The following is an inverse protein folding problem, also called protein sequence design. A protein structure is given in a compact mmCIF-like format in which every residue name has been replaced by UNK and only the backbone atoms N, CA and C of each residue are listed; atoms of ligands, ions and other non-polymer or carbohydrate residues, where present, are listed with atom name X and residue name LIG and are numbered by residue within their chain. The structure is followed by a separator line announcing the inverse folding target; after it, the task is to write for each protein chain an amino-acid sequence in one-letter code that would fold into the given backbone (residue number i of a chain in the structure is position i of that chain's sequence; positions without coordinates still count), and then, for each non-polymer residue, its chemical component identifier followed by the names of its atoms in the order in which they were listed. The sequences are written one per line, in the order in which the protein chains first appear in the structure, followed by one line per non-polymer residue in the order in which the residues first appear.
data_IF_528853539323
#
_entry.id   IF_528853539323
#
_cell.length_a   1.000
_cell.length_b   1.000
_cell.length_c   1.000
_cell.angle_alpha   90.00
_cell.angle_beta   90.00
_cell.angle_gamma   90.00
#
_symmetry.space_group_name_H-M   'P 1'
#
loop_
_entity.id
_entity.type
_entity.pdbx_description
1 polymer ?
#
# COMPACT_ATOMS: atom_id res chain seq x y z
N UNK A 1 -15.40 -10.83 15.45
CA UNK A 1 -15.54 -9.12 14.52
C UNK A 1 -14.30 -8.33 14.76
N UNK A 2 -13.75 -7.50 13.43
CA UNK A 2 -12.62 -7.37 12.92
C UNK A 2 -12.95 -5.70 14.23
N UNK A 3 -11.90 -5.65 14.69
CA UNK A 3 -11.65 -4.11 15.42
C UNK A 3 -11.44 -2.80 14.57
N UNK A 4 -11.28 -2.67 12.99
CA UNK A 4 -10.82 -1.93 12.27
C UNK A 4 -11.95 -2.96 11.05
N UNK A 5 -12.60 -1.48 10.42
CA UNK A 5 -13.14 -1.46 8.81
C UNK A 5 -12.35 -0.72 7.80
N UNK A 6 -12.80 -0.96 6.85
CA UNK A 6 -11.91 0.48 5.99
C UNK A 6 -10.49 -0.18 5.68
N UNK A 7 -10.21 -1.63 5.30
CA UNK A 7 -8.66 -1.85 5.54
C UNK A 7 -8.86 -2.26 4.16
N UNK A 8 -8.14 -1.10 3.09
CA UNK A 8 -8.41 -1.08 1.48
C UNK A 8 -6.58 -1.95 0.77
N UNK A 9 -6.43 -3.00 0.59
CA UNK A 9 -5.09 -3.20 0.00
C UNK A 9 -4.57 -2.98 -1.54
N UNK A 10 -3.92 -1.61 -1.46
CA UNK A 10 -3.88 -1.20 -2.47
C UNK A 10 -2.79 -1.86 -3.54
N UNK A 11 -2.52 -3.69 -3.44
CA UNK A 11 -1.70 -4.04 -4.01
C UNK A 11 -1.03 -5.40 -3.28
N UNK A 12 -1.30 -6.86 -3.92
CA UNK A 12 -1.71 -7.71 -3.47
C UNK A 12 -1.22 -9.05 -4.78
N UNK A 13 -0.44 -9.91 -4.64
CA UNK A 13 -0.04 -11.20 -5.53
C UNK A 13 -1.10 -12.11 -4.73
N UNK A 14 -2.88 -12.27 -4.79
CA UNK A 14 -3.00 -13.97 -4.46
C UNK A 14 -3.29 -15.09 -5.38
N UNK A 15 -2.56 -14.49 -7.14
CA UNK A 15 -2.10 -15.26 -7.77
C UNK A 15 -1.27 -16.23 -7.12
N UNK A 16 -0.37 -16.09 -6.06
CA UNK A 16 1.31 -16.19 -6.38
C UNK A 16 0.63 -18.03 -5.46
N UNK A 17 1.57 -19.03 -5.81
CA UNK A 17 1.52 -20.81 -5.27
C UNK A 17 1.28 -20.17 -3.87
N UNK A 18 2.01 -19.20 -3.03
CA UNK A 18 1.66 -19.28 -1.52
C UNK A 18 -0.12 -19.42 -1.39
N UNK A 19 -0.46 -19.39 -1.92
CA UNK A 19 -2.30 -19.06 -1.94
C UNK A 19 -2.88 -20.41 -2.42
N UNK A 20 -2.18 -20.73 -3.41
CA UNK A 20 -2.62 -22.51 -3.79
C UNK A 20 -3.77 -23.46 -3.11
N UNK A 21 -3.11 -23.61 -1.54
CA UNK A 21 -3.91 -24.65 -0.97
C UNK A 21 -5.36 -23.61 0.05
N UNK A 22 -5.42 -22.78 0.24
CA UNK A 22 -6.04 -22.18 0.80
C UNK A 22 -6.98 -20.65 0.28
N UNK A 23 -6.19 -20.37 -0.61
CA UNK A 23 -6.63 -18.49 -1.89
C UNK A 23 -8.67 -18.56 -1.71
N UNK A 24 -9.31 -19.65 -2.02
CA UNK A 24 -10.77 -19.13 -2.17
C UNK A 24 -10.96 -19.06 -0.91
N UNK A 25 -10.70 -20.06 -0.01
CA UNK A 25 -11.30 -20.14 1.60
C UNK A 25 -10.86 -18.72 2.46
N UNK A 26 -9.44 -18.83 2.09
CA UNK A 26 -9.20 -17.05 2.91
C UNK A 26 -9.54 -15.80 2.00
N UNK A 27 -9.32 -15.61 0.86
CA UNK A 27 -10.82 -14.53 0.51
C UNK A 27 -12.05 -14.76 0.84
N UNK A 28 -12.67 -15.64 0.70
CA UNK A 28 -14.04 -15.25 1.60
C UNK A 28 -14.48 -15.20 2.64
N UNK A 29 -12.86 -15.27 3.63
CA UNK A 29 -13.39 -15.03 5.16
C UNK A 29 -12.48 -13.17 5.26
N UNK A 30 -12.17 -13.06 4.89
CA UNK A 30 -11.02 -12.00 5.09
C UNK A 30 -11.42 -10.46 5.32
N UNK A 31 -12.97 -10.34 4.76
CA UNK A 31 -14.05 -9.47 4.54
C UNK A 31 -13.86 -9.51 6.27
N UNK A 32 -13.88 -10.66 7.03
CA UNK A 32 -14.24 -10.64 8.52
C UNK A 32 -13.23 -9.80 9.59
N UNK A 33 -12.27 -9.72 8.89
CA UNK A 33 -10.71 -9.02 9.46
C UNK A 33 -11.09 -7.37 8.99
N UNK A 34 -12.34 -7.18 8.23
CA UNK A 34 -11.99 -5.65 8.11
C UNK A 34 -11.66 -5.20 6.90
N UNK A 35 -11.45 -5.96 5.96
CA UNK A 35 -10.73 -5.90 4.60
C UNK A 35 -11.82 -5.15 3.54
N UNK A 36 -12.24 -4.33 3.23
CA UNK A 36 -13.29 -3.70 2.17
C UNK A 36 -12.95 -3.91 0.36
N UNK A 37 -11.67 -4.06 0.46
CA UNK A 37 -11.12 -4.46 -0.83
C UNK A 37 -9.62 -4.36 -0.94
N UNK A 38 -9.44 -5.21 -2.09
CA UNK A 38 -8.06 -5.78 -2.53
C UNK A 38 -7.41 -5.54 -4.27
N UNK A 39 -6.78 -4.84 -4.31
CA UNK A 39 -6.15 -4.50 -5.85
C UNK A 39 -5.37 -5.96 -5.78
N UNK A 40 -5.69 -7.08 -6.89
CA UNK A 40 -4.90 -8.06 -6.67
C UNK A 40 -4.18 -7.38 -8.36
N UNK A 41 -2.47 -7.77 -8.62
CA UNK A 41 -1.67 -7.04 -9.64
C UNK A 41 -2.34 -7.91 -10.79
N UNK A 42 -3.43 -7.33 -11.51
CA UNK A 42 -3.73 -7.88 -12.55
C UNK A 42 -3.27 -6.82 -13.73
N UNK A 43 -2.86 -7.00 -14.57
CA UNK A 43 -2.68 -6.76 -16.41
C UNK A 43 -3.91 -6.54 -16.96
N UNK A 44 -4.20 -5.24 -17.42
CA UNK A 44 -5.37 -4.53 -17.61
C UNK A 44 -5.21 -2.91 -18.51
N UNK A 45 -5.13 -2.93 -19.68
CA UNK A 45 -4.67 -1.69 -20.07
C UNK A 45 -5.58 0.13 -19.67
N UNK A 46 -6.66 -0.40 -18.87
CA UNK A 46 -7.46 0.90 -18.44
C UNK A 46 -7.26 1.05 -17.20
N UNK A 47 -6.40 0.00 -16.45
CA UNK A 47 -5.88 0.50 -14.81
C UNK A 47 -4.95 1.83 -14.63
N UNK A 48 -5.12 2.48 -13.50
CA UNK A 48 -3.80 2.99 -13.55
C UNK A 48 -2.61 2.75 -13.61
N UNK A 49 -1.31 3.13 -13.70
CA UNK A 49 0.04 2.28 -13.48
C UNK A 49 0.17 2.35 -12.33
N UNK A 50 0.59 1.24 -12.08
CA UNK A 50 1.41 0.63 -10.89
C UNK A 50 2.92 0.53 -11.17
N UNK A 51 3.84 1.44 -10.42
CA UNK A 51 5.25 1.55 -10.81
C UNK A 51 6.06 0.44 -9.53
N UNK A 52 6.70 -0.04 -9.91
CA UNK A 52 7.21 -0.93 -9.25
C UNK A 52 9.20 -0.32 -9.59
N UNK A 53 9.81 0.49 -8.28
CA UNK A 53 10.78 0.86 -8.23
C UNK A 53 11.82 0.20 -7.17
N UNK A 54 12.91 -0.45 -7.71
CA UNK A 54 13.69 -1.00 -6.63
C UNK A 54 15.44 -0.91 -7.46
N UNK A 55 15.61 -0.03 -6.69
CA UNK A 55 17.22 0.84 -7.36
C UNK A 55 17.69 0.88 -8.18
N UNK A 56 16.55 1.19 -9.05
CA UNK A 56 16.35 2.49 -9.91
C UNK A 56 15.54 3.51 -10.18
N UNK A 57 15.35 4.55 -8.98
CA UNK A 57 15.07 5.77 -8.75
C UNK A 57 15.46 6.61 -9.92
N UNK A 58 16.42 7.11 -10.35
CA UNK A 58 17.10 7.63 -11.83
C UNK A 58 16.28 7.62 -12.57
N UNK A 59 16.42 5.82 -13.46
CA UNK A 59 15.62 6.21 -14.40
C UNK A 59 13.95 5.96 -14.55
N UNK A 60 13.52 5.61 -13.44
CA UNK A 60 12.11 5.95 -13.46
C UNK A 60 11.70 6.71 -13.19
N UNK A 61 12.06 8.02 -12.09
CA UNK A 61 11.44 9.09 -12.33
C UNK A 61 12.41 9.75 -13.71
N UNK A 62 12.92 9.93 -14.31
CA UNK A 62 13.00 10.70 -15.54
C UNK A 62 12.27 9.87 -16.86
N UNK A 63 11.50 8.95 -16.48
CA UNK A 63 10.34 8.43 -17.53
C UNK A 63 8.91 8.92 -16.66
N UNK A 64 8.93 9.25 -15.00
CA UNK A 64 7.56 9.28 -15.00
C UNK A 64 7.56 11.07 -14.91
N UNK A 65 8.48 11.94 -14.63
CA UNK A 65 8.70 13.53 -15.35
C UNK A 65 8.35 13.23 -16.49
N UNK A 66 8.96 12.52 -17.51
CA UNK A 66 8.13 12.55 -19.41
C UNK A 66 6.88 12.12 -19.79
N UNK A 67 6.15 11.17 -18.85
CA UNK A 67 5.00 10.56 -19.34
C UNK A 67 4.12 11.44 -18.66
N UNK A 68 3.92 11.62 -16.94
CA UNK A 68 3.18 12.07 -16.06
C UNK A 68 2.13 11.18 -16.00
N UNK A 69 2.37 9.94 -15.86
CA UNK A 69 1.04 8.97 -16.14
C UNK A 69 -0.01 8.97 -14.94
N UNK A 70 -0.94 8.77 -14.25
CA UNK A 70 -2.01 8.36 -13.22
C UNK A 70 -1.35 7.31 -12.46
N UNK A 71 -0.52 7.43 -11.87
CA UNK A 71 0.38 6.31 -10.88
C UNK A 71 0.48 6.40 -9.78
N UNK A 72 0.92 4.83 -9.07
CA UNK A 72 0.88 4.54 -7.37
C UNK A 72 2.36 4.19 -7.97
N UNK A 73 3.26 4.63 -7.08
CA UNK A 73 4.34 4.61 -6.70
C UNK A 73 4.24 3.59 -5.04
N UNK A 74 4.20 2.10 -5.96
CA UNK A 74 4.07 0.95 -4.79
C UNK A 74 5.31 0.05 -3.90
N UNK A 75 5.22 0.03 -2.95
CA UNK A 75 6.03 -0.25 -1.77
C UNK A 75 7.20 0.59 -1.77
N UNK A 76 6.96 1.91 -1.81
CA UNK A 76 7.93 3.01 -2.00
C UNK A 76 9.19 2.57 -0.83
N UNK A 77 10.04 3.44 -1.47
CA UNK A 77 11.23 2.91 -0.58
C UNK A 77 12.28 3.78 -0.73
N UNK A 78 12.32 5.24 -1.91
CA UNK A 78 12.50 6.43 -2.11
C UNK A 78 13.00 7.58 -0.59
N UNK A 79 13.87 8.47 -1.46
CA UNK A 79 13.69 9.73 0.21
C UNK A 79 12.64 10.33 -0.18
N UNK A 80 12.38 11.29 0.89
CA UNK A 80 11.23 12.32 1.08
C UNK A 80 11.38 13.28 -0.17
N UNK A 81 12.46 13.18 -0.45
CA UNK A 81 12.85 14.28 -1.95
C UNK A 81 11.62 13.77 -3.10
N UNK A 82 12.53 12.54 -3.57
CA UNK A 82 11.64 11.51 -4.43
C UNK A 82 9.92 11.63 -4.31
N UNK A 83 9.38 10.91 -2.94
CA UNK A 83 8.26 11.43 -2.30
C UNK A 83 7.69 12.37 -2.77
N UNK A 84 8.11 13.77 -2.31
CA UNK A 84 7.16 14.83 -2.64
C UNK A 84 7.51 15.74 -4.28
N UNK A 85 8.22 14.42 -4.96
CA UNK A 85 8.33 15.00 -6.54
C UNK A 85 7.23 14.29 -6.81
N UNK A 86 7.20 12.83 -6.89
CA UNK A 86 5.93 12.41 -7.33
C UNK A 86 4.88 12.53 -6.98
N UNK A 87 4.02 13.03 -5.63
CA UNK A 87 3.00 14.01 -5.18
C UNK A 87 3.07 15.07 -5.97
N UNK A 88 4.32 15.98 -6.30
CA UNK A 88 4.15 16.83 -7.51
C UNK A 88 3.65 16.54 -8.59
N UNK A 89 3.91 15.50 -9.01
CA UNK A 89 3.71 14.75 -10.24
C UNK A 89 1.86 14.43 -10.18
N UNK A 90 1.19 14.72 -8.94
CA UNK A 90 -0.09 14.21 -8.55
C UNK A 90 0.18 12.26 -8.65
N UNK A 91 0.48 11.75 -8.28
CA UNK A 91 1.17 10.37 -8.17
C UNK A 91 0.68 10.18 -6.56
N UNK A 92 0.26 8.61 -6.41
CA UNK A 92 0.26 8.33 -5.25
C UNK A 92 1.61 7.51 -4.86
N UNK A 93 1.60 7.35 -3.31
CA UNK A 93 2.36 6.63 -2.68
C UNK A 93 1.82 5.93 -1.82
N UNK A 94 2.53 3.83 -1.93
CA UNK A 94 2.08 3.29 -1.17
C UNK A 94 2.84 2.90 -0.05
N UNK A 95 2.46 2.81 1.42
CA UNK A 95 3.62 1.89 1.94
C UNK A 95 2.98 0.86 2.57
N UNK A 96 3.88 -0.12 3.09
CA UNK A 96 3.13 -1.65 3.64
C UNK A 96 4.12 -1.50 4.42
N UNK A 97 4.14 -3.17 5.09
CA UNK A 97 4.60 -3.86 6.37
C UNK A 97 6.21 -3.17 6.29
N UNK A 98 6.78 -2.88 5.87
CA UNK A 98 8.13 -2.40 5.74
C UNK A 98 8.32 -1.59 6.40
N UNK A 99 7.44 -0.42 6.82
CA UNK A 99 7.24 0.76 8.10
C UNK A 99 7.30 0.39 9.45
N UNK A 100 7.47 -1.30 9.74
CA UNK A 100 7.32 -2.17 10.92
C UNK A 100 8.61 -2.42 11.18
N UNK A 101 9.34 -2.40 10.13
CA UNK A 101 11.25 -3.31 10.29
C UNK A 101 11.54 -2.25 11.15
N UNK A 102 12.75 -2.43 11.78
CA UNK A 102 13.70 -1.81 12.94
C UNK A 102 14.66 -1.07 12.06
N UNK A 103 15.40 -1.59 10.70
CA UNK A 103 15.68 -0.62 9.86
C UNK A 103 14.95 0.28 8.67
N UNK A 104 13.43 0.65 9.21
CA UNK A 104 12.56 1.61 8.18
C UNK A 104 12.66 2.97 8.29
N UNK A 105 13.97 3.30 8.75
CA UNK A 105 14.23 4.90 8.52
C UNK A 105 13.75 5.16 7.56
N UNK A 106 13.93 5.36 6.73
CA UNK A 106 13.27 5.92 5.55
C UNK A 106 11.83 6.07 5.09
N UNK A 107 11.38 4.85 5.09
CA UNK A 107 9.93 4.67 4.96
C UNK A 107 9.19 5.41 6.30
N UNK A 108 9.59 5.56 7.45
CA UNK A 108 9.01 6.44 8.38
C UNK A 108 9.42 7.71 8.32
N UNK A 109 9.97 8.12 8.20
CA UNK A 109 11.05 9.94 7.55
C UNK A 109 9.41 9.88 6.07
N UNK A 110 9.34 9.39 5.23
CA UNK A 110 8.25 9.26 4.21
C UNK A 110 6.89 9.52 4.80
N UNK A 111 6.63 8.60 5.50
CA UNK A 111 5.40 8.06 6.44
C UNK A 111 5.01 9.70 7.18
N UNK A 112 5.71 10.22 7.49
CA UNK A 112 5.81 11.32 8.59
C UNK A 112 5.09 12.46 7.70
N UNK A 113 5.56 12.45 6.41
CA UNK A 113 5.83 13.41 5.79
C UNK A 113 4.71 13.86 4.44
N UNK A 114 4.64 12.73 3.91
CA UNK A 114 3.32 12.09 2.89
C UNK A 114 2.21 12.57 3.03
N UNK A 115 1.47 13.79 2.53
CA UNK A 115 0.18 14.24 2.54
C UNK A 115 -0.70 13.51 2.65
N UNK A 116 -1.75 13.48 3.67
CA UNK A 116 -2.58 12.45 3.37
C UNK A 116 -3.80 11.80 2.54
N UNK A 117 -3.71 12.52 1.54
CA UNK A 117 -4.37 12.69 0.07
C UNK A 117 -3.61 11.74 -0.88
N UNK A 118 -2.48 11.49 -0.39
CA UNK A 118 -1.44 10.67 -1.40
C UNK A 118 -1.45 9.92 -0.88
N UNK A 119 -1.80 9.46 0.19
CA UNK A 119 -0.94 7.89 0.79
C UNK A 119 -1.97 6.99 0.58
N UNK A 120 -1.60 5.60 -0.13
CA UNK A 120 -2.76 4.24 0.41
C UNK A 120 -1.44 3.51 1.25
N UNK A 121 -2.23 2.14 1.62
CA UNK A 121 -1.85 1.12 2.52
C UNK A 121 -1.42 0.10 1.48
N UNK A 122 -0.63 -1.05 1.52
CA UNK A 122 -0.23 -2.05 0.64
C UNK A 122 0.00 -3.06 1.67
N UNK A 123 -0.03 -4.52 0.92
CA UNK A 123 0.72 -5.44 1.63
C UNK A 123 1.96 -6.49 0.96
N UNK A 124 1.60 -5.91 -0.39
CA UNK A 124 2.75 -6.54 -1.14
C UNK A 124 2.72 -8.52 -1.23
N UNK A 125 1.19 -8.84 -0.55
CA UNK A 125 1.08 -10.70 -0.12
C UNK A 125 1.32 -11.12 -1.23
N UNK A 126 1.79 -12.20 -1.21
CA UNK A 126 2.00 -12.69 0.33
C UNK A 126 3.59 -12.77 0.45
N UNK A 127 4.55 -11.48 0.32
CA UNK A 127 5.59 -10.80 0.88
C UNK A 127 5.30 -9.81 1.88
N UNK A 128 6.74 -9.18 2.31
CA UNK A 128 6.75 -7.77 3.12
C UNK A 128 5.49 -8.14 4.08
N UNK A 129 5.34 -9.38 5.33
CA UNK A 129 4.89 -9.65 6.35
C UNK A 129 5.36 -8.66 7.61
N UNK A 130 4.60 -7.62 8.22
CA UNK A 130 4.96 -6.85 8.82
C UNK A 130 5.90 -7.47 10.57
N UNK A 131 6.41 -6.57 11.43
CA UNK A 131 6.36 -7.35 12.77
C UNK A 131 4.78 -7.11 13.48
N UNK A 132 5.27 -8.35 14.33
CA UNK A 132 5.96 -9.34 14.81
C UNK A 132 5.93 -10.46 13.65
N UNK A 133 5.49 -10.50 12.35
CA UNK A 133 5.43 -11.60 11.54
C UNK A 133 6.53 -11.49 10.25
N UNK A 134 7.08 -11.29 10.46
CA UNK A 134 8.37 -11.29 9.21
C UNK A 134 8.88 -12.74 9.21
N UNK A 135 8.72 -12.99 7.83
CA UNK A 135 9.32 -14.44 7.40
C UNK A 135 7.75 -15.37 7.25
N UNK A 136 6.98 -14.68 7.65
CA UNK A 136 5.15 -15.06 7.16
C UNK A 136 5.36 -15.10 5.50
N UNK A 137 4.10 -15.95 5.61
CA UNK A 137 2.97 -15.43 5.08
C UNK A 137 2.16 -14.47 4.82
N UNK A 138 2.31 -12.86 4.03
CA UNK A 138 1.49 -12.18 3.95
C UNK A 138 -0.16 -12.08 3.81
N UNK A 139 -0.92 -11.36 4.48
CA UNK A 139 -2.29 -11.48 4.05
C UNK A 139 -2.79 -9.81 4.18
N UNK A 140 -4.07 -9.36 3.51
CA UNK A 140 -4.27 -8.34 3.49
C UNK A 140 -5.08 -7.65 4.73
N UNK A 141 -5.25 -8.57 5.66
CA UNK A 141 -5.14 -8.05 7.14
C UNK A 141 -4.69 -7.83 7.97
N UNK A 142 -3.12 -7.99 7.27
CA UNK A 142 -1.81 -7.65 8.23
C UNK A 142 -1.44 -6.03 7.90
N UNK A 143 -2.31 -5.22 7.40
CA UNK A 143 -2.27 -3.71 6.85
C UNK A 143 -2.24 -3.13 7.86
N UNK A 144 -3.17 -3.50 9.21
CA UNK A 144 -3.40 -2.78 10.34
C UNK A 144 -1.94 -3.28 11.06
N UNK A 145 -0.83 -3.57 10.89
CA UNK A 145 0.24 -3.44 11.40
C UNK A 145 0.88 -2.05 10.80
N UNK A 146 0.96 -2.05 9.95
CA UNK A 146 1.18 -1.00 9.16
C UNK A 146 0.52 0.72 10.19
N UNK A 147 -0.89 0.86 9.49
CA UNK A 147 -1.79 1.70 9.89
C UNK A 147 -1.19 2.39 10.94
N UNK A 148 -1.63 1.35 12.18
CA UNK A 148 -1.06 1.88 13.58
C UNK A 148 0.44 2.09 13.43
N UNK A 149 1.53 1.74 13.23
CA UNK A 149 2.39 2.71 13.19
C UNK A 149 2.59 3.94 12.12
N UNK A 150 1.97 3.72 11.19
CA UNK A 150 1.80 5.33 10.41
C UNK A 150 0.69 5.65 11.43
N UNK A 151 -0.17 6.03 11.95
CA UNK A 151 -1.27 6.14 12.62
C UNK A 151 -0.68 7.20 13.75
N UNK A 152 -0.23 5.99 14.67
CA UNK A 152 0.44 6.86 15.51
C UNK A 152 1.75 7.65 15.38
N UNK A 153 2.38 7.81 14.19
CA UNK A 153 3.55 8.63 13.72
C UNK A 153 3.26 10.11 13.42
N UNK A 154 1.44 9.64 12.74
CA UNK A 154 0.68 10.78 12.52
C UNK A 154 0.05 11.70 13.54
N UNK A 155 0.27 11.36 14.52
CA UNK A 155 -1.08 11.92 16.02
C UNK A 155 -2.65 11.95 15.34
N UNK A 156 -2.94 10.68 14.90
CA UNK A 156 -4.14 10.43 14.34
C UNK A 156 -5.16 8.73 14.69
N UNK A 157 -6.11 8.52 14.81
CA UNK A 157 -6.70 7.62 15.20
C UNK A 157 -6.32 6.82 13.62
N UNK A 158 -6.01 5.04 13.83
CA UNK A 158 -5.88 3.89 13.16
C UNK A 158 -7.16 3.93 12.14
N UNK A 159 -8.36 4.43 12.74
CA UNK A 159 -9.82 4.79 11.99
C UNK A 159 -9.87 5.38 10.97
N UNK A 160 -9.28 6.67 11.34
CA UNK A 160 -9.61 7.48 10.52
C UNK A 160 -7.70 7.54 9.27
N UNK A 161 -7.18 7.20 9.49
CA UNK A 161 -5.56 6.48 8.58
C UNK A 161 -6.72 5.66 7.68
N UNK A 162 -7.50 4.29 8.15
CA UNK A 162 -7.83 3.99 7.30
C UNK A 162 -8.72 4.45 6.58
N UNK A 163 -9.94 5.01 7.01
CA UNK A 163 -10.78 5.72 6.07
C UNK A 163 -10.12 6.68 4.83
N UNK A 164 -9.37 7.27 5.21
CA UNK A 164 -8.58 8.43 3.98
C UNK A 164 -7.62 7.81 3.27
N UNK A 165 -7.00 6.39 3.80
CA UNK A 165 -6.23 5.81 2.75
C UNK A 165 -7.46 4.69 1.95
N UNK A 166 -8.50 3.97 2.36
CA UNK A 166 -9.57 3.93 1.23
C UNK A 166 -9.88 4.58 0.67
N UNK A 167 -10.46 5.88 0.69
CA UNK A 167 -11.04 6.72 0.13
C UNK A 167 -9.89 7.15 -1.10
N UNK A 168 -8.71 7.20 -1.09
CA UNK A 168 -7.51 7.93 -1.66
C UNK A 168 -7.44 6.28 -2.60
N UNK A 169 -7.78 5.46 -2.10
CA UNK A 169 -7.95 3.84 -3.14
C UNK A 169 -8.82 3.55 -4.05
N UNK A 170 -10.44 4.06 -3.57
CA UNK A 170 -11.35 4.04 -4.18
C UNK A 170 -11.56 5.24 -5.31
N UNK A 171 -10.50 6.52 -5.30
CA UNK A 171 -10.60 7.46 -6.26
C UNK A 171 -9.37 6.81 -7.18
N UNK A 172 -8.35 6.49 -7.06
CA UNK A 172 -7.29 6.00 -7.72
C UNK A 172 -7.62 5.12 -8.42
N UNK A 173 -8.33 4.26 -8.09
CA UNK A 173 -8.87 3.22 -9.37
C UNK A 173 -10.17 3.04 -9.62
N UNK A 174 -10.64 4.28 -9.73
CA UNK A 174 -12.19 4.62 -10.07
C UNK A 174 -13.14 3.94 -9.64
N UNK A 175 -13.05 3.40 -8.28
CA UNK A 175 -14.14 2.14 -7.92
C UNK A 175 -15.28 3.23 -6.93
N UNK A 176 -16.63 2.89 -7.46
CA UNK A 176 -17.38 3.66 -6.98
C UNK A 176 -18.20 2.87 -5.73
N UNK A 177 -18.71 3.52 -4.92
CA UNK A 177 -19.28 3.18 -3.58
C UNK A 177 -20.26 1.73 -4.18
#
# INVERSE_FOLDING_TARGET
MSLYNNIFDAHAHYDDKWFDDDRFELLENIHTKGVCGIVNNAVDLEMPLIVHDREAHGDVYDLLRKYKPNALVHCFSGSVELMREAVRMGMYISLGGVVTFKNARHSLEVASEIPLDRLLLETDAPYMAPVPFRGKRCDSSMIIYAAEKIASLRNISISELLQITCDNAKQFYNIDD
#
